data_IF_059645063268
#
_entry.id   IF_059645063268
#
_cell.length_a   1.000
_cell.length_b   1.000
_cell.length_c   1.000
_cell.angle_alpha   90.00
_cell.angle_beta   90.00
_cell.angle_gamma   90.00
#
_symmetry.space_group_name_H-M   'P 1'
#
loop_
_entity.id
_entity.type
_entity.pdbx_description
1 polymer ?
#
# COMPACT_ATOMS: atom_id res chain seq x y z
N UNK A 1 -28.50 28.47 34.68
CA UNK A 1 -27.67 27.36 34.16
C UNK A 1 -26.03 27.27 34.77
N UNK A 2 -25.41 27.67 35.60
CA UNK A 2 -24.18 27.82 36.14
C UNK A 2 -23.45 27.31 35.70
N UNK A 3 -22.68 26.83 34.08
CA UNK A 3 -21.68 25.99 33.66
C UNK A 3 -20.39 26.30 34.84
N UNK A 4 -20.04 25.58 35.39
CA UNK A 4 -18.97 25.63 36.22
C UNK A 4 -17.42 25.38 35.25
N UNK A 5 -16.72 26.76 35.25
CA UNK A 5 -15.52 26.41 34.82
C UNK A 5 -14.84 25.00 34.62
N UNK A 6 -14.63 25.04 35.67
CA UNK A 6 -14.23 22.91 35.66
C UNK A 6 -14.95 21.79 34.48
N UNK A 7 -16.36 22.62 34.27
CA UNK A 7 -17.30 21.35 33.24
C UNK A 7 -16.40 22.14 31.75
N UNK A 8 -16.42 23.47 31.86
CA UNK A 8 -16.04 23.95 30.76
C UNK A 8 -14.14 23.38 30.39
N UNK A 9 -13.71 23.09 31.35
CA UNK A 9 -12.15 22.78 31.00
C UNK A 9 -12.21 21.37 30.55
N UNK A 10 -13.02 20.42 31.40
CA UNK A 10 -13.10 19.20 30.60
C UNK A 10 -13.32 18.85 29.24
N UNK A 11 -14.73 19.61 28.80
CA UNK A 11 -15.31 19.34 27.55
C UNK A 11 -14.43 20.10 26.54
N UNK A 12 -13.51 21.05 26.66
CA UNK A 12 -12.53 21.33 25.69
C UNK A 12 -11.19 20.57 25.45
N UNK A 13 -10.90 20.07 26.78
CA UNK A 13 -9.88 18.97 26.53
C UNK A 13 -10.30 17.67 25.88
N UNK A 14 -11.92 17.26 26.43
CA UNK A 14 -11.79 16.25 25.55
C UNK A 14 -11.90 16.13 23.99
N UNK A 15 -12.39 17.49 23.54
CA UNK A 15 -12.41 17.78 22.09
C UNK A 15 -11.20 17.86 21.38
N UNK A 16 -10.39 18.08 22.26
CA UNK A 16 -9.01 18.31 21.63
C UNK A 16 -8.28 17.06 21.43
N UNK A 17 -8.30 15.31 22.18
CA UNK A 17 -8.11 14.28 22.26
C UNK A 17 -8.70 13.55 21.29
N UNK A 18 -9.54 14.09 20.57
CA UNK A 18 -10.29 13.37 19.51
C UNK A 18 -9.34 13.44 17.96
N UNK A 19 -8.46 14.17 18.45
CA UNK A 19 -7.45 14.69 16.62
C UNK A 19 -6.70 13.67 16.14
N UNK A 20 -6.71 12.28 17.11
CA UNK A 20 -5.46 11.39 16.46
C UNK A 20 -5.64 10.89 14.77
N UNK A 21 -6.72 11.00 14.32
CA UNK A 21 -6.95 10.59 12.99
C UNK A 21 -6.17 11.14 11.69
N UNK A 22 -5.10 11.93 12.26
CA UNK A 22 -4.28 12.71 10.87
C UNK A 22 -3.35 11.99 10.37
N UNK A 23 -2.99 10.81 10.56
CA UNK A 23 -1.86 9.80 10.23
C UNK A 23 -2.45 8.57 9.89
N UNK A 24 -2.36 8.12 7.87
CA UNK A 24 -2.87 6.79 7.49
C UNK A 24 -1.79 6.30 6.63
N UNK A 25 -1.41 5.29 7.18
CA UNK A 25 -0.61 4.61 6.15
C UNK A 25 -1.08 3.16 5.81
N UNK A 26 -0.75 3.14 4.24
CA UNK A 26 -1.53 1.81 3.23
C UNK A 26 -0.19 1.07 2.94
N UNK A 27 -0.22 -0.04 3.31
CA UNK A 27 0.96 -1.01 3.01
C UNK A 27 0.31 -2.13 1.80
N UNK A 28 1.03 -2.47 1.00
CA UNK A 28 0.94 -3.39 -0.06
C UNK A 28 1.20 -4.67 -0.13
N UNK A 29 2.15 -4.66 0.76
CA UNK A 29 2.83 -6.08 1.22
C UNK A 29 4.29 -6.42 0.27
N UNK A 30 4.07 -5.28 -0.54
CA UNK A 30 5.78 -5.56 -1.53
C UNK A 30 6.78 -4.62 -0.34
N UNK A 31 8.31 -5.13 -0.38
CA UNK A 31 9.35 -5.06 0.44
C UNK A 31 9.52 -3.00 -0.28
N UNK A 32 9.41 -2.42 0.71
CA UNK A 32 10.20 -0.92 0.13
C UNK A 32 11.43 -1.05 -0.34
N UNK A 33 11.48 -0.12 -1.59
CA UNK A 33 12.85 0.64 -1.97
C UNK A 33 13.03 1.97 -1.40
N UNK A 34 14.37 2.60 -1.71
CA UNK A 34 14.78 3.86 -1.25
C UNK A 34 14.42 4.41 -2.28
N UNK A 35 13.37 4.68 -3.09
CA UNK A 35 12.70 5.19 -4.44
C UNK A 35 11.48 6.19 -3.68
N UNK A 36 11.12 7.49 -3.14
CA UNK A 36 10.26 8.00 -2.52
C UNK A 36 9.96 9.14 -3.53
N UNK A 37 8.76 9.05 -3.66
CA UNK A 37 7.80 10.56 -3.85
C UNK A 37 7.01 11.48 -2.81
N UNK A 38 7.91 12.41 -2.75
CA UNK A 38 7.04 13.30 -1.62
C UNK A 38 6.21 14.55 -2.05
N UNK A 39 5.09 14.64 -1.66
CA UNK A 39 4.11 15.88 -1.96
C UNK A 39 3.07 16.21 -0.61
N UNK A 40 4.43 17.39 -0.08
CA UNK A 40 3.92 18.09 1.30
C UNK A 40 2.84 18.60 1.39
N UNK A 41 2.04 19.18 -0.23
CA UNK A 41 0.71 20.09 0.46
C UNK A 41 -0.15 20.05 -0.76
N UNK A 42 -0.50 18.33 -0.60
CA UNK A 42 -1.80 18.04 -1.15
C UNK A 42 -2.80 18.61 -0.81
N UNK A 43 -3.32 19.48 -1.56
CA UNK A 43 -5.00 20.24 -0.90
C UNK A 43 -5.97 19.20 -0.74
N UNK A 44 -6.71 19.03 0.29
CA UNK A 44 -8.14 18.65 0.62
C UNK A 44 -8.65 20.09 0.75
N UNK A 45 -10.02 19.89 0.65
CA UNK A 45 -11.34 21.09 1.02
C UNK A 45 -12.45 20.38 1.47
N UNK A 46 -12.89 21.55 2.37
CA UNK A 46 -14.03 21.44 2.97
C UNK A 46 -13.85 20.62 4.23
N UNK A 47 -13.14 20.38 5.18
CA UNK A 47 -12.15 19.50 6.08
C UNK A 47 -11.89 17.43 5.58
N UNK A 48 -11.63 17.84 4.12
CA UNK A 48 -11.04 16.47 3.91
C UNK A 48 -12.07 15.90 2.68
N UNK A 49 -13.52 16.47 2.93
CA UNK A 49 -14.38 15.65 2.36
C UNK A 49 -14.09 16.17 0.39
N UNK A 50 -13.44 16.88 -0.11
CA UNK A 50 -12.95 16.68 -1.26
C UNK A 50 -11.92 16.35 -1.00
N UNK A 51 -11.15 15.30 -1.87
CA UNK A 51 -9.82 14.49 -1.87
C UNK A 51 -8.89 15.83 -2.96
N UNK A 52 -7.32 15.34 -1.90
CA UNK A 52 -6.40 15.83 -3.00
C UNK A 52 -6.12 15.74 -4.36
N UNK A 53 -5.61 16.38 -5.37
CA UNK A 53 -5.40 15.77 -6.54
C UNK A 53 -4.51 14.77 -6.75
N UNK A 54 -4.91 13.67 -7.64
CA UNK A 54 -3.97 12.35 -7.46
C UNK A 54 -2.41 12.51 -8.33
N UNK A 55 -2.08 11.57 -6.97
CA UNK A 55 -0.56 11.42 -7.10
C UNK A 55 -0.30 10.37 -8.12
N UNK A 56 0.03 10.39 -9.21
CA UNK A 56 0.44 9.57 -10.31
C UNK A 56 1.50 8.88 -9.68
N UNK A 57 2.25 7.80 -9.12
CA UNK A 57 3.17 6.87 -8.57
C UNK A 57 3.18 6.06 -9.90
N UNK A 58 2.37 5.80 -10.95
CA UNK A 58 3.06 4.94 -11.86
C UNK A 58 4.23 5.07 -12.68
N UNK A 59 4.61 6.27 -12.69
CA UNK A 59 5.38 7.21 -13.89
C UNK A 59 6.74 6.98 -12.89
N UNK A 60 7.11 6.69 -11.40
CA UNK A 60 8.55 6.77 -10.92
C UNK A 60 8.56 5.28 -10.25
N UNK A 61 7.28 5.04 -9.90
CA UNK A 61 7.42 3.47 -9.48
C UNK A 61 7.53 2.15 -10.37
N UNK A 62 8.26 1.73 -11.16
CA UNK A 62 7.83 1.45 -12.08
C UNK A 62 7.93 -0.17 -11.97
N UNK A 63 7.99 -0.58 -10.24
CA UNK A 63 7.63 -1.99 -9.96
C UNK A 63 6.57 -1.78 -8.97
N UNK A 64 6.02 -0.93 -9.01
CA UNK A 64 4.64 -0.46 -7.68
C UNK A 64 4.84 -0.15 -6.84
N UNK A 65 3.75 0.36 -5.73
CA UNK A 65 3.87 1.07 -4.57
C UNK A 65 4.15 -0.19 -3.62
N UNK A 66 5.05 0.25 -2.59
CA UNK A 66 5.49 -0.54 -0.97
C UNK A 66 4.64 -0.11 -0.24
N UNK A 67 4.54 1.00 -0.25
CA UNK A 67 3.82 1.96 1.18
C UNK A 67 3.31 3.33 1.07
N UNK A 68 2.16 3.59 1.18
CA UNK A 68 1.52 5.21 0.63
C UNK A 68 1.35 6.04 2.74
N UNK A 69 1.76 6.88 2.91
CA UNK A 69 1.97 7.55 4.23
C UNK A 69 1.18 8.88 3.94
N UNK A 70 -0.21 8.97 4.70
CA UNK A 70 -0.72 10.11 4.44
C UNK A 70 -0.85 11.21 6.00
N UNK A 71 -0.43 11.96 5.64
CA UNK A 71 -0.38 12.42 7.33
C UNK A 71 -0.43 14.46 7.14
N UNK A 72 -1.28 15.06 8.44
CA UNK A 72 -1.03 16.28 8.70
C UNK A 72 -0.06 16.97 9.39
N UNK A 73 1.12 17.26 8.70
CA UNK A 73 2.24 18.12 9.47
C UNK A 73 1.50 19.47 10.18
N UNK A 74 2.51 19.67 11.36
CA UNK A 74 2.13 20.92 12.11
C UNK A 74 1.88 22.52 11.24
N UNK A 75 2.65 22.17 10.64
CA UNK A 75 2.47 23.52 9.69
C UNK A 75 1.24 23.13 8.69
N UNK A 76 1.12 22.17 8.12
CA UNK A 76 -0.60 21.88 7.36
C UNK A 76 -1.86 22.01 8.34
N UNK A 77 -1.46 21.45 9.20
CA UNK A 77 -2.40 22.06 10.91
C UNK A 77 -2.18 23.31 11.07
N UNK A 78 -1.47 24.16 10.78
CA UNK A 78 -1.72 25.57 11.23
C UNK A 78 -2.54 26.25 9.90
N UNK A 79 -2.16 25.95 9.17
CA UNK A 79 -2.78 26.68 7.79
C UNK A 79 -4.34 26.11 7.20
N UNK A 80 -4.51 24.74 8.00
CA UNK A 80 -5.67 24.18 8.13
C UNK A 80 -6.56 25.16 9.20
N UNK A 81 -6.16 25.43 10.45
CA UNK A 81 -6.41 26.37 11.29
C UNK A 81 -6.86 27.77 10.89
N UNK A 82 -6.13 28.12 10.11
CA UNK A 82 -6.19 29.41 9.93
C UNK A 82 -7.28 29.67 9.01
N UNK A 83 -7.49 29.51 7.85
CA UNK A 83 -8.33 29.08 6.74
C UNK A 83 -9.24 28.47 7.51
N UNK A 84 -10.01 28.07 8.20
CA UNK A 84 -11.15 27.23 9.36
C UNK A 84 -11.43 25.75 9.04
N UNK A 85 -10.35 25.38 8.14
CA UNK A 85 -10.65 23.65 7.29
C UNK A 85 -11.10 24.09 6.26
N UNK A 86 -11.42 25.04 5.49
CA UNK A 86 -12.00 25.20 4.29
C UNK A 86 -10.73 24.75 3.34
N UNK A 87 -9.54 25.04 3.33
CA UNK A 87 -8.77 24.36 2.88
C UNK A 87 -7.85 23.26 3.98
N UNK A 88 -7.68 22.07 3.81
CA UNK A 88 -6.88 21.22 4.01
C UNK A 88 -5.76 20.98 4.02
N UNK A 89 -4.55 21.45 3.59
CA UNK A 89 -3.37 20.74 3.14
C UNK A 89 -2.84 19.23 4.30
N UNK A 90 -2.22 18.20 3.38
CA UNK A 90 -1.72 17.39 3.86
C UNK A 90 -0.08 16.67 2.95
N UNK A 91 0.39 16.47 3.40
CA UNK A 91 1.83 15.83 3.44
C UNK A 91 1.39 13.87 2.83
N UNK A 92 1.51 13.77 2.03
CA UNK A 92 1.41 12.48 0.95
C UNK A 92 2.97 11.82 0.61
N UNK A 93 3.58 11.06 1.24
CA UNK A 93 4.65 10.09 0.73
C UNK A 93 4.38 9.20 0.65
N UNK A 94 5.01 8.45 -1.21
CA UNK A 94 4.66 7.25 -1.78
C UNK A 94 5.95 6.48 -1.37
N UNK A 95 6.05 5.38 -0.66
CA UNK A 95 7.68 4.75 -1.23
C UNK A 95 7.52 3.40 -2.10
N UNK A 96 8.46 3.59 -3.37
CA UNK A 96 8.03 2.94 -4.15
C UNK A 96 8.53 1.53 -3.83
N UNK A 97 7.79 0.14 -4.32
CA UNK A 97 8.18 -1.53 -4.14
C UNK A 97 9.76 -1.43 -4.97
N UNK A 98 10.77 -2.06 -4.12
CA UNK A 98 12.15 -2.57 -4.28
C UNK A 98 11.56 -3.90 -5.67
N UNK A 99 12.53 -3.73 -6.83
CA UNK A 99 12.22 -4.17 -7.77
C UNK A 99 13.27 -5.60 -7.53
N UNK A 100 12.55 -6.49 -6.94
CA UNK A 100 13.19 -8.17 -6.77
C UNK A 100 12.21 -8.36 -5.71
N UNK A 101 11.24 -8.05 -5.25
CA UNK A 101 10.48 -8.56 -4.10
C UNK A 101 9.43 -9.01 -5.12
N UNK A 102 9.00 -10.45 -5.33
CA UNK A 102 7.81 -11.20 -5.67
C UNK A 102 7.37 -11.17 -7.44
N UNK A 103 8.13 -10.65 -8.09
CA UNK A 103 8.57 -10.32 -9.60
C UNK A 103 9.41 -11.31 -9.77
N UNK A 104 10.64 -11.62 -8.66
CA UNK A 104 11.62 -12.38 -9.95
C UNK A 104 11.75 -13.31 -8.72
N UNK A 105 11.11 -13.74 -7.64
CA UNK A 105 11.02 -15.35 -7.09
C UNK A 105 10.15 -15.94 -7.81
N UNK A 106 9.51 -15.40 -9.35
CA UNK A 106 9.87 -16.69 -10.57
C UNK A 106 11.29 -16.48 -10.91
N UNK A 107 11.89 -17.59 -10.08
CA UNK A 107 12.95 -18.21 -10.95
C UNK A 107 12.75 -18.08 -12.45
N UNK A 108 12.55 -18.03 -13.00
CA UNK A 108 12.63 -17.65 -14.51
C UNK A 108 11.49 -19.18 -14.87
N UNK A 109 10.35 -19.18 -15.33
CA UNK A 109 9.28 -20.18 -15.18
C UNK A 109 9.84 -20.67 -16.36
N UNK A 110 10.94 -21.07 -16.86
CA UNK A 110 11.34 -21.93 -17.55
C UNK A 110 12.11 -23.00 -16.79
N UNK A 111 12.21 -22.85 -15.43
CA UNK A 111 13.08 -23.89 -14.46
C UNK A 111 12.44 -24.88 -13.56
N UNK A 112 11.13 -24.12 -13.21
CA UNK A 112 10.12 -24.68 -12.22
C UNK A 112 8.94 -25.14 -12.54
N UNK A 113 8.91 -25.19 -14.07
CA UNK A 113 7.43 -25.12 -14.57
C UNK A 113 7.60 -26.51 -15.26
N UNK A 114 6.54 -27.23 -15.03
CA UNK A 114 5.80 -28.36 -16.08
C UNK A 114 5.21 -27.78 -17.05
N UNK A 115 4.90 -27.93 -18.67
CA UNK A 115 4.19 -27.44 -19.32
C UNK A 115 3.27 -28.68 -19.68
N UNK A 116 1.89 -28.40 -20.27
CA UNK A 116 1.05 -29.34 -20.30
C UNK A 116 -0.43 -29.05 -21.12
N UNK A 117 0.26 -30.01 -22.26
CA UNK A 117 -0.86 -29.45 -23.37
C UNK A 117 -2.17 -29.23 -22.84
N UNK A 118 -2.98 -28.21 -23.34
CA UNK A 118 -4.80 -27.98 -22.83
C UNK A 118 -5.65 -29.78 -23.60
N UNK A 119 -4.87 -30.04 -24.48
CA UNK A 119 -5.64 -31.58 -24.93
C UNK A 119 -5.11 -32.95 -24.35
N UNK A 120 -4.39 -32.64 -23.43
CA UNK A 120 -4.09 -33.71 -22.67
C UNK A 120 -4.23 -34.68 -21.97
N UNK A 121 -4.29 -36.42 -22.15
CA UNK A 121 -4.85 -37.04 -21.26
C UNK A 121 -4.85 -37.64 -20.49
N UNK A 122 -5.69 -37.80 -19.87
CA UNK A 122 -5.98 -38.52 -18.41
C UNK A 122 -4.61 -38.93 -17.63
N UNK A 123 -3.83 -39.74 -18.20
CA UNK A 123 -2.30 -40.50 -18.43
C UNK A 123 -1.22 -39.29 -17.98
N UNK A 124 -1.05 -38.26 -19.26
CA UNK A 124 -0.30 -37.43 -19.42
C UNK A 124 -0.18 -36.08 -18.39
N UNK A 125 -1.84 -36.09 -18.02
CA UNK A 125 -1.87 -35.37 -16.92
C UNK A 125 -1.21 -36.20 -16.01
N UNK A 126 -1.90 -37.16 -15.19
CA UNK A 126 -0.71 -38.02 -14.06
C UNK A 126 0.34 -37.36 -13.89
N UNK A 127 1.09 -37.91 -15.25
CA UNK A 127 2.61 -37.92 -15.29
C UNK A 127 3.57 -36.63 -14.98
N UNK A 128 2.30 -35.51 -15.65
CA UNK A 128 3.02 -33.93 -15.09
C UNK A 128 2.86 -33.61 -13.34
N UNK A 129 1.94 -34.50 -13.08
CA UNK A 129 2.00 -33.62 -11.28
C UNK A 129 2.53 -34.62 -10.77
N UNK A 130 3.20 -35.67 -10.99
CA UNK A 130 4.08 -37.13 -10.62
C UNK A 130 5.14 -36.67 -10.59
N UNK A 131 5.62 -35.67 -11.77
CA UNK A 131 6.95 -34.91 -11.93
C UNK A 131 6.87 -33.84 -11.02
N UNK A 132 5.86 -33.27 -11.09
CA UNK A 132 6.12 -31.99 -10.84
C UNK A 132 6.30 -31.66 -9.08
N UNK A 133 5.66 -32.97 -8.65
CA UNK A 133 5.94 -33.40 -7.25
C UNK A 133 7.33 -34.01 -6.81
N UNK A 134 7.66 -34.64 -7.84
CA UNK A 134 9.19 -35.37 -7.66
C UNK A 134 10.71 -33.83 -7.57
N UNK A 135 9.97 -32.84 -8.28
CA UNK A 135 10.95 -32.28 -8.68
C UNK A 135 10.69 -30.53 -7.44
N UNK A 136 9.29 -30.31 -6.84
CA UNK A 136 9.02 -29.69 -5.79
C UNK A 136 10.41 -30.43 -4.46
N UNK A 137 9.88 -31.53 -4.40
CA UNK A 137 10.41 -32.51 -2.81
C UNK A 137 11.92 -32.04 -3.17
N UNK A 138 12.93 -32.16 -4.65
CA UNK A 138 13.81 -32.52 -4.63
C UNK A 138 14.51 -30.98 -5.01
N UNK A 139 13.67 -30.04 -5.03
CA UNK A 139 14.55 -28.72 -4.90
C UNK A 139 13.73 -28.10 -3.71
N UNK A 140 13.03 -28.21 -3.10
CA UNK A 140 12.49 -27.93 -1.55
C UNK A 140 11.45 -26.37 -2.01
N UNK A 141 10.77 -26.23 -3.18
CA UNK A 141 10.88 -25.23 -3.51
C UNK A 141 9.54 -25.54 -4.46
N UNK A 142 8.79 -24.42 -4.80
CA UNK A 142 7.43 -24.57 -5.30
C UNK A 142 7.66 -24.69 -6.78
N UNK A 143 6.57 -25.56 -7.20
CA UNK A 143 6.82 -25.90 -8.94
C UNK A 143 5.49 -25.66 -9.26
N UNK A 144 5.53 -25.34 -11.07
CA UNK A 144 4.12 -24.66 -11.32
C UNK A 144 3.76 -25.33 -12.63
N UNK A 145 2.54 -25.87 -12.51
CA UNK A 145 2.09 -26.59 -14.16
C UNK A 145 1.33 -25.72 -14.84
N UNK A 146 1.52 -25.36 -16.47
CA UNK A 146 1.23 -24.12 -17.21
C UNK A 146 0.76 -24.95 -18.36
N UNK A 147 -0.41 -24.91 -18.61
CA UNK A 147 -1.33 -25.01 -19.67
C UNK A 147 -0.93 -24.16 -21.42
N UNK A 148 -0.39 -25.28 -21.37
CA UNK A 148 0.01 -24.71 -23.19
C UNK A 148 -1.34 -24.78 -23.90
#
# INVERSE_FOLDING_TARGET
MKISKAILLLTLISTFTLTGCFHATVETGKAASNEVIEQPWALSFVYGLIPPATVDASEKCTNGVAKVETQISFLNGLVSAITFSLVTPMNIKVTCAAGGGMANDITSPSENTVTLSKDASVEETKEAYQKATDLAIKKNETVFIQYN
#
